data_IF_811530248811
#
_entry.id   IF_811530248811
#
_cell.length_a   1.000
_cell.length_b   1.000
_cell.length_c   1.000
_cell.angle_alpha   90.00
_cell.angle_beta   90.00
_cell.angle_gamma   90.00
#
_symmetry.space_group_name_H-M   'P 1'
#
loop_
_entity.id
_entity.type
_entity.pdbx_description
1 polymer ?
#
# COMPACT_ATOMS: atom_id res chain seq x y z
N UNK A 1 -1.00 -58.38 -34.06
CA UNK A 1 -0.42 -57.52 -33.18
C UNK A 1 -0.94 -56.24 -33.37
N UNK A 2 -1.98 -56.09 -32.67
CA UNK A 2 -2.17 -54.42 -32.31
C UNK A 2 -2.03 -53.82 -31.19
N UNK A 3 -1.26 -52.46 -31.96
CA UNK A 3 -0.56 -51.92 -31.13
C UNK A 3 -2.14 -50.69 -30.24
N UNK A 4 -2.43 -50.50 -29.27
CA UNK A 4 -2.82 -49.66 -28.24
C UNK A 4 -2.56 -48.39 -28.32
N UNK A 5 -3.10 -47.18 -29.07
CA UNK A 5 -2.88 -46.11 -28.62
C UNK A 5 -3.11 -45.41 -27.51
N UNK A 6 -2.67 -45.25 -26.51
CA UNK A 6 -3.10 -44.52 -25.03
C UNK A 6 -3.30 -43.14 -25.74
N UNK A 7 -4.41 -43.05 -25.03
CA UNK A 7 -5.19 -41.48 -25.38
C UNK A 7 -4.58 -40.88 -24.19
N UNK A 8 -3.26 -39.53 -24.16
CA UNK A 8 -2.58 -39.06 -23.57
C UNK A 8 -3.77 -37.93 -23.22
N UNK A 9 -4.23 -38.11 -22.00
CA UNK A 9 -5.33 -37.21 -21.60
C UNK A 9 -4.84 -35.80 -21.08
N UNK A 10 -5.35 -34.57 -21.07
CA UNK A 10 -5.08 -33.28 -20.82
C UNK A 10 -4.83 -32.94 -19.21
N UNK A 11 -3.83 -33.73 -18.70
CA UNK A 11 -3.47 -33.72 -17.16
C UNK A 11 -2.93 -31.97 -16.98
N UNK A 12 -2.36 -31.03 -17.64
CA UNK A 12 -2.02 -30.02 -17.32
C UNK A 12 -2.95 -29.15 -17.26
N UNK A 13 -3.88 -29.35 -18.39
CA UNK A 13 -5.37 -27.98 -17.61
C UNK A 13 -6.16 -28.14 -16.51
N UNK A 14 -5.90 -29.49 -16.12
CA UNK A 14 -6.30 -29.77 -14.63
C UNK A 14 -6.02 -29.57 -12.98
N UNK A 15 -4.77 -29.34 -13.58
CA UNK A 15 -3.84 -29.00 -12.73
C UNK A 15 -4.09 -27.59 -12.60
N UNK A 16 -3.77 -27.01 -13.45
CA UNK A 16 -4.23 -25.38 -13.34
C UNK A 16 -5.04 -24.81 -12.94
N UNK A 17 -6.29 -25.36 -13.13
CA UNK A 17 -7.80 -25.01 -12.46
C UNK A 17 -8.01 -25.54 -11.36
N UNK A 18 -6.96 -26.77 -10.58
CA UNK A 18 -7.11 -27.14 -9.15
C UNK A 18 -6.57 -26.17 -8.55
N UNK A 19 -5.00 -25.33 -8.85
CA UNK A 19 -4.06 -24.31 -8.67
C UNK A 19 -5.12 -22.85 -8.63
N UNK A 20 -5.71 -22.83 -9.53
CA UNK A 20 -6.10 -21.76 -9.73
C UNK A 20 -7.73 -21.53 -8.73
N UNK A 21 -8.05 -22.20 -8.28
CA UNK A 21 -9.45 -22.91 -7.44
C UNK A 21 -8.84 -22.61 -6.08
N UNK A 22 -7.97 -23.04 -6.06
CA UNK A 22 -7.19 -23.01 -4.32
C UNK A 22 -6.71 -21.00 -4.17
N UNK A 23 -6.09 -21.03 -5.03
CA UNK A 23 -5.42 -19.30 -4.53
C UNK A 23 -7.01 -18.80 -4.33
N UNK A 24 -7.98 -18.80 -5.59
CA UNK A 24 -9.23 -18.05 -5.26
C UNK A 24 -9.59 -18.10 -3.53
N UNK A 25 -9.77 -19.40 -3.68
CA UNK A 25 -10.09 -20.09 -2.28
C UNK A 25 -9.32 -18.86 -0.79
N UNK A 26 -8.05 -19.30 -0.63
CA UNK A 26 -7.37 -18.40 -0.48
C UNK A 26 -7.41 -16.91 0.08
N UNK A 27 -7.48 -16.12 -1.28
CA UNK A 27 -8.16 -14.99 -1.68
C UNK A 27 -9.00 -14.90 -0.89
N UNK A 28 -10.63 -15.59 -0.70
CA UNK A 28 -11.66 -15.09 -0.13
C UNK A 28 -11.37 -15.32 1.28
N UNK A 29 -10.65 -16.29 1.80
CA UNK A 29 -10.37 -17.06 3.00
C UNK A 29 -9.32 -15.19 3.68
N UNK A 30 -8.53 -14.98 3.06
CA UNK A 30 -7.97 -14.20 3.76
C UNK A 30 -8.62 -12.72 3.80
N UNK A 31 -9.05 -12.28 2.81
CA UNK A 31 -10.20 -11.32 2.75
C UNK A 31 -10.98 -11.40 3.80
N UNK A 32 -11.64 -12.14 3.62
CA UNK A 32 -13.11 -12.80 5.40
C UNK A 32 -12.36 -12.69 6.45
N UNK A 33 -11.01 -13.06 6.72
CA UNK A 33 -10.48 -13.29 7.68
C UNK A 33 -9.75 -11.64 8.21
N UNK A 34 -9.60 -10.93 6.97
CA UNK A 34 -9.16 -9.45 7.15
C UNK A 34 -10.65 -8.43 7.44
N UNK A 35 -11.17 -8.48 7.31
CA UNK A 35 -12.91 -7.58 7.32
C UNK A 35 -13.38 -7.76 8.33
N UNK A 36 -13.36 -9.47 8.58
CA UNK A 36 -14.61 -10.05 9.41
C UNK A 36 -15.54 -10.14 8.78
N UNK A 37 -15.86 -10.67 7.64
CA UNK A 37 -17.35 -10.70 6.97
C UNK A 37 -17.09 -11.62 6.00
N UNK A 38 -17.78 -11.97 5.79
CA UNK A 38 -18.28 -13.51 4.86
C UNK A 38 -18.33 -13.12 3.84
N UNK A 39 -17.96 -13.43 2.27
CA UNK A 39 -17.52 -13.39 0.90
C UNK A 39 -19.02 -12.99 0.70
N UNK A 40 -20.42 -13.85 1.00
CA UNK A 40 -21.65 -12.64 0.75
C UNK A 40 -22.43 -11.80 1.28
N UNK A 41 -21.69 -11.42 2.26
CA UNK A 41 -22.20 -10.14 3.37
C UNK A 41 -21.02 -9.04 2.50
N UNK A 42 -20.06 -8.88 2.02
CA UNK A 42 -19.17 -8.29 1.17
C UNK A 42 -19.84 -8.18 0.41
N UNK A 43 -20.22 -9.32 -0.48
CA UNK A 43 -21.41 -9.08 -1.84
C UNK A 43 -22.37 -8.22 -2.01
N UNK A 44 -22.95 -8.05 -1.09
CA UNK A 44 -24.21 -7.37 -0.16
C UNK A 44 -23.81 -6.33 -0.19
N UNK A 45 -23.22 -5.87 0.88
CA UNK A 45 -22.47 -4.60 1.33
C UNK A 45 -21.88 -3.43 -0.04
N UNK A 46 -21.53 -4.33 -1.18
CA UNK A 46 -21.12 -3.80 -2.37
C UNK A 46 -22.06 -3.77 -3.81
N UNK A 47 -22.94 -4.62 -3.31
CA UNK A 47 -24.07 -4.32 -4.71
C UNK A 47 -24.30 -3.22 -5.54
N UNK A 48 -24.71 -2.10 -4.51
CA UNK A 48 -24.89 -0.84 -4.92
C UNK A 48 -23.82 -0.39 -4.91
N UNK A 49 -23.88 0.01 -6.38
CA UNK A 49 -22.45 0.70 -6.33
C UNK A 49 -22.22 1.48 -8.16
N UNK A 50 -20.76 2.09 -8.27
CA UNK A 50 -20.85 3.17 -9.20
C UNK A 50 -21.07 2.51 -10.58
N UNK A 51 -21.33 2.44 -11.25
CA UNK A 51 -21.76 1.33 -12.76
C UNK A 51 -19.74 1.73 -13.54
N UNK A 52 -19.72 0.61 -13.66
CA UNK A 52 -17.99 0.51 -14.49
C UNK A 52 -17.03 1.31 -13.48
N UNK A 53 -17.19 0.42 -12.09
CA UNK A 53 -16.18 0.52 -11.17
C UNK A 53 -15.17 0.06 -11.84
N UNK A 54 -14.78 -0.83 -11.95
CA UNK A 54 -13.39 -1.72 -12.71
C UNK A 54 -12.67 -0.87 -13.79
N UNK A 55 -13.50 0.22 -14.79
CA UNK A 55 -12.88 1.69 -15.99
C UNK A 55 -12.42 2.35 -15.53
N UNK A 56 -12.46 2.59 -13.55
CA UNK A 56 -12.18 3.95 -13.02
C UNK A 56 -10.68 4.17 -13.18
N UNK A 57 -10.41 5.46 -13.96
CA UNK A 57 -9.07 5.74 -13.58
C UNK A 57 -8.47 6.03 -12.47
N UNK A 58 -7.17 5.32 -11.99
CA UNK A 58 -6.62 5.46 -10.73
C UNK A 58 -5.03 5.36 -10.61
N UNK A 59 -5.20 6.13 -9.51
CA UNK A 59 -3.26 6.51 -9.29
C UNK A 59 -2.52 5.52 -9.36
N UNK A 60 -1.20 5.34 -9.67
CA UNK A 60 -0.48 4.24 -9.92
C UNK A 60 0.19 3.89 -8.15
N UNK A 61 -0.40 4.62 -7.03
CA UNK A 61 -0.08 4.33 -5.59
C UNK A 61 -1.63 5.04 -5.07
N UNK A 62 -1.68 4.55 -3.98
CA UNK A 62 -1.43 3.18 -3.39
C UNK A 62 -1.84 2.12 -4.40
N UNK A 63 -1.59 0.52 -4.62
CA UNK A 63 -2.10 0.38 -5.33
C UNK A 63 -3.52 -0.82 -5.19
N UNK A 64 -4.29 -0.12 -6.36
CA UNK A 64 -5.91 -0.18 -6.26
C UNK A 64 -6.26 -1.97 -6.75
N UNK A 65 -6.50 -2.64 -6.18
CA UNK A 65 -6.69 -4.52 -7.04
C UNK A 65 -8.03 -4.43 -7.14
N UNK A 66 -8.86 -4.43 -7.79
CA UNK A 66 -9.85 -4.72 -8.49
C UNK A 66 -10.33 -6.59 -8.52
N UNK A 67 -10.68 -7.24 -7.55
CA UNK A 67 -10.63 -8.59 -7.96
C UNK A 67 -12.70 -8.80 -8.59
N UNK A 68 -13.01 -8.72 -9.97
CA UNK A 68 -13.86 -9.47 -10.32
C UNK A 68 -14.47 -10.85 -10.56
N UNK A 69 -13.62 -11.54 -9.66
CA UNK A 69 -13.77 -13.04 -9.85
C UNK A 69 -14.84 -13.32 -8.79
N UNK A 70 -14.42 -12.56 -7.98
CA UNK A 70 -15.12 -13.09 -6.40
C UNK A 70 -16.26 -12.13 -6.41
N UNK A 71 -16.91 -11.70 -7.59
CA UNK A 71 -17.85 -10.82 -7.34
C UNK A 71 -17.98 -9.74 -6.69
N UNK A 72 -17.59 -9.24 -5.60
CA UNK A 72 -17.31 -7.83 -4.93
C UNK A 72 -16.67 -7.05 -5.67
N UNK A 73 -17.55 -6.07 -6.19
CA UNK A 73 -17.85 -4.59 -6.91
C UNK A 73 -17.16 -3.24 -5.83
N UNK A 74 -15.58 -3.67 -5.22
CA UNK A 74 -14.52 -2.85 -4.76
C UNK A 74 -13.44 -2.68 -4.85
N UNK A 75 -12.03 -2.03 -4.85
CA UNK A 75 -11.04 -1.97 -4.43
C UNK A 75 -10.56 -1.74 -3.72
N UNK A 76 -9.66 -3.01 -3.41
CA UNK A 76 -8.71 -3.34 -2.13
C UNK A 76 -7.80 -2.20 -2.54
N UNK A 77 -6.89 -1.57 -1.16
CA UNK A 77 -5.72 -1.10 -1.38
C UNK A 77 -4.72 -1.41 0.26
N UNK A 78 -3.85 -1.09 -0.08
CA UNK A 78 -3.25 -1.24 1.29
C UNK A 78 -2.08 -0.08 1.34
N UNK A 79 -2.26 1.07 2.83
CA UNK A 79 -1.56 2.15 3.01
C UNK A 79 -1.33 1.93 3.80
N UNK A 80 0.45 2.38 4.06
CA UNK A 80 1.23 2.02 5.24
C UNK A 80 1.30 3.75 6.03
N UNK A 81 1.04 4.36 6.95
CA UNK A 81 1.36 5.54 7.18
C UNK A 81 1.51 5.47 8.89
N UNK A 82 2.64 6.56 8.80
CA UNK A 82 3.14 6.85 9.96
C UNK A 82 1.84 7.21 11.24
N UNK A 83 2.29 6.60 12.15
CA UNK A 83 1.63 6.46 13.30
C UNK A 83 0.89 7.93 13.78
N UNK A 84 1.65 8.67 13.46
CA UNK A 84 1.51 10.47 13.80
C UNK A 84 0.25 11.11 12.95
N UNK A 85 0.46 10.05 11.52
CA UNK A 85 -0.72 10.62 10.56
C UNK A 85 -2.08 10.00 10.31
N UNK A 86 -2.24 8.73 11.32
CA UNK A 86 -3.55 7.95 11.29
C UNK A 86 -4.36 8.40 11.93
N UNK A 87 -4.59 9.59 12.60
CA UNK A 87 -5.71 10.68 12.90
C UNK A 87 -6.36 11.25 11.34
N UNK A 88 -5.12 11.98 11.00
CA UNK A 88 -5.48 12.45 9.31
C UNK A 88 -6.17 11.63 8.27
N UNK A 89 -5.58 10.51 8.27
CA UNK A 89 -6.11 9.32 7.26
C UNK A 89 -7.72 9.15 7.83
N UNK A 90 -7.52 8.46 8.97
CA UNK A 90 -8.74 8.45 9.49
C UNK A 90 -10.20 9.55 9.64
N UNK A 91 -9.54 10.70 10.01
CA UNK A 91 -10.65 11.62 9.72
C UNK A 91 -11.08 11.61 7.82
N UNK A 92 -10.33 11.64 7.11
CA UNK A 92 -10.11 12.01 5.54
C UNK A 92 -11.54 10.50 5.18
N UNK A 93 -11.21 9.07 5.64
CA UNK A 93 -12.35 8.25 5.42
C UNK A 93 -13.87 8.49 6.63
N UNK A 94 -13.64 9.18 7.43
CA UNK A 94 -14.66 9.43 7.90
C UNK A 94 -15.22 10.71 7.00
N UNK A 95 -14.65 11.75 6.84
CA UNK A 95 -15.38 12.12 5.55
C UNK A 95 -16.32 11.89 4.52
N UNK A 96 -15.94 10.75 4.11
CA UNK A 96 -16.49 10.30 2.58
C UNK A 96 -17.83 9.96 3.05
N UNK A 97 -18.85 9.56 4.43
CA UNK A 97 -19.84 8.90 4.75
C UNK A 97 -20.03 9.16 6.74
N UNK A 98 -21.48 8.44 6.50
CA UNK A 98 -21.86 8.04 7.77
C UNK A 98 -21.06 6.88 8.00
N UNK A 99 -20.79 6.45 9.47
CA UNK A 99 -19.73 5.29 9.92
C UNK A 99 -21.93 4.46 10.24
N UNK A 100 -21.81 3.13 9.79
CA UNK A 100 -22.88 2.41 9.69
C UNK A 100 -22.43 1.24 10.49
N UNK A 101 -21.08 1.25 10.85
CA UNK A 101 -20.56 0.02 11.93
C UNK A 101 -19.00 0.42 12.13
N UNK A 102 -18.16 -0.28 12.83
CA UNK A 102 -17.33 0.16 13.55
C UNK A 102 -16.22 0.19 12.26
N UNK A 103 -15.68 1.04 11.85
CA UNK A 103 -14.74 1.29 10.68
C UNK A 103 -15.58 0.81 9.54
N UNK A 104 -16.56 1.01 9.07
CA UNK A 104 -17.47 0.91 7.94
C UNK A 104 -18.73 2.35 7.58
N UNK A 105 -17.73 3.23 6.49
CA UNK A 105 -18.91 4.05 6.54
C UNK A 105 -19.58 4.02 5.14
N UNK A 106 -20.79 4.15 4.72
CA UNK A 106 -21.75 4.78 3.25
C UNK A 106 -21.87 5.72 3.39
N UNK A 107 -21.99 5.85 2.11
CA UNK A 107 -22.19 7.74 1.35
C UNK A 107 -23.57 7.13 0.64
N UNK A 108 -24.58 7.87 0.35
CA UNK A 108 -25.82 8.19 0.12
C UNK A 108 -26.27 9.25 -0.77
N UNK A 109 -25.65 10.01 -1.20
CA UNK A 109 -25.58 11.11 -1.19
C UNK A 109 -25.72 11.63 -2.77
N UNK A 110 -24.57 10.89 -3.28
CA UNK A 110 -24.18 11.21 -4.63
C UNK A 110 -24.84 10.23 -6.00
N UNK A 111 -26.09 10.21 -5.53
CA UNK A 111 -26.68 9.04 -6.63
C UNK A 111 -26.38 7.57 -6.65
N UNK A 112 -25.40 7.63 -6.67
CA UNK A 112 -25.10 6.13 -6.32
C UNK A 112 -24.34 5.62 -5.19
N UNK A 113 -25.09 5.09 -3.89
CA UNK A 113 -23.99 4.76 -2.64
C UNK A 113 -23.01 4.35 -2.85
N UNK A 114 -22.03 4.71 -1.71
CA UNK A 114 -20.51 4.15 -1.77
C UNK A 114 -20.45 3.53 0.02
N UNK A 115 -19.63 2.35 0.12
CA UNK A 115 -19.50 1.56 0.67
C UNK A 115 -17.57 1.76 1.05
N UNK A 116 -17.06 2.04 2.39
CA UNK A 116 -15.97 1.89 2.86
C UNK A 116 -15.90 1.13 3.94
N UNK A 117 -15.41 -0.12 3.54
CA UNK A 117 -14.02 -1.16 4.99
C UNK A 117 -13.05 -0.62 5.42
N UNK A 118 -12.55 -0.50 6.37
CA UNK A 118 -10.91 -0.11 6.95
C UNK A 118 -10.78 -1.16 7.92
N UNK A 119 -9.37 -1.79 8.01
CA UNK A 119 -9.24 -2.60 8.86
C UNK A 119 -7.54 -2.25 9.31
N UNK A 120 -7.21 -1.86 10.25
CA UNK A 120 -5.54 -1.84 10.88
C UNK A 120 -5.23 -2.86 11.27
N UNK A 121 -3.63 -2.65 11.25
CA UNK A 121 -2.79 -3.41 11.63
C UNK A 121 -1.88 -2.87 12.18
N UNK A 122 -0.85 -2.74 13.80
CA UNK A 122 0.33 -1.73 14.17
C UNK A 122 1.36 -2.66 13.37
N UNK A 123 2.01 -2.34 12.66
CA UNK A 123 3.25 -2.78 11.82
C UNK A 123 4.22 -1.38 11.64
N UNK A 124 5.47 -2.12 11.18
CA UNK A 124 6.84 -0.86 11.72
C UNK A 124 6.99 0.26 12.27
N UNK A 125 6.07 0.25 13.51
CA UNK A 125 6.06 1.39 14.53
C UNK A 125 5.25 2.17 13.13
N UNK A 126 4.48 1.75 12.49
CA UNK A 126 3.53 2.43 11.96
C UNK A 126 1.94 1.94 11.97
N UNK A 127 0.83 1.96 11.64
CA UNK A 127 0.01 1.56 10.94
C UNK A 127 -0.34 1.55 9.61
N UNK A 128 -0.39 -0.28 9.58
CA UNK A 128 -1.00 -0.79 8.18
C UNK A 128 -2.41 -0.78 8.25
N UNK A 129 -3.14 0.32 7.02
CA UNK A 129 -4.46 0.27 6.81
C UNK A 129 -4.90 -0.48 5.21
N UNK A 130 -5.59 -1.83 5.47
CA UNK A 130 -6.37 -2.35 4.63
C UNK A 130 -7.64 -1.58 4.21
N UNK A 131 -8.07 -1.37 3.40
CA UNK A 131 -9.53 -0.27 2.47
C UNK A 131 -9.81 -1.32 1.64
N UNK A 132 -11.05 -1.29 1.94
CA UNK A 132 -11.79 -2.14 1.12
C UNK A 132 -13.44 -1.28 0.48
N UNK A 133 -13.28 -0.49 -0.85
CA UNK A 133 -14.09 0.34 -1.01
C UNK A 133 -14.51 0.83 -2.38
N UNK A 134 -15.57 1.01 -2.48
CA UNK A 134 -16.07 1.33 -4.35
C UNK A 134 -16.12 2.97 -4.56
N UNK A 135 -15.80 3.16 -3.34
CA UNK A 135 -15.39 5.17 -3.71
C UNK A 135 -13.99 5.46 -4.31
N UNK A 136 -14.23 5.54 -5.28
CA UNK A 136 -12.80 5.80 -6.25
C UNK A 136 -12.73 7.43 -5.81
N UNK A 137 -13.20 8.14 -5.43
CA UNK A 137 -12.85 9.88 -4.95
C UNK A 137 -11.68 9.61 -3.69
N UNK A 138 -12.19 8.52 -3.21
CA UNK A 138 -11.10 8.18 -1.31
C UNK A 138 -9.92 7.94 -2.05
N UNK A 139 -10.18 7.29 -3.11
CA UNK A 139 -8.48 6.39 -3.41
C UNK A 139 -7.54 7.82 -4.01
N UNK A 140 -8.04 8.92 -4.74
CA UNK A 140 -7.43 9.62 -5.20
C UNK A 140 -6.93 10.55 -3.82
N UNK A 141 -8.33 11.34 -3.06
CA UNK A 141 -7.78 11.77 -1.75
C UNK A 141 -6.53 11.07 -0.65
N UNK A 142 -7.12 9.89 -0.94
CA UNK A 142 -5.71 9.36 0.01
C UNK A 142 -4.23 9.40 -0.98
N UNK A 143 -4.18 9.92 -2.07
CA UNK A 143 -3.08 9.15 -2.77
C UNK A 143 -2.58 10.83 -2.58
N UNK A 144 -3.78 11.90 -2.90
CA UNK A 144 -3.25 13.47 -2.81
C UNK A 144 -2.91 13.96 -1.16
N UNK A 145 -3.26 13.26 -0.11
CA UNK A 145 -2.67 13.66 1.02
C UNK A 145 -1.50 13.18 1.70
N UNK A 146 -0.87 12.40 0.69
CA UNK A 146 0.37 11.87 0.62
C UNK A 146 1.06 11.68 1.92
N UNK A 147 0.75 10.24 2.47
CA UNK A 147 0.22 9.79 3.71
C UNK A 147 1.98 9.08 3.23
N UNK A 148 3.04 9.02 4.34
CA UNK A 148 4.09 8.20 4.56
C UNK A 148 4.13 7.00 5.14
N UNK A 149 4.81 5.54 4.77
CA UNK A 149 5.06 4.92 5.79
C UNK A 149 6.20 5.27 6.73
N UNK A 150 6.28 4.85 8.27
CA UNK A 150 7.63 5.22 8.98
C UNK A 150 8.39 4.86 8.28
N UNK A 151 9.33 6.42 8.72
CA UNK A 151 10.86 6.04 7.68
C UNK A 151 11.61 5.32 8.04
N UNK A 152 12.79 4.91 7.29
CA UNK A 152 14.01 3.98 7.83
C UNK A 152 14.25 3.71 9.55
N UNK A 153 14.68 5.00 9.51
CA UNK A 153 15.34 5.00 10.92
C UNK A 153 14.12 4.89 11.90
N UNK A 154 12.87 5.00 11.90
CA UNK A 154 11.99 5.28 12.98
C UNK A 154 11.26 3.47 12.77
N UNK A 155 11.36 2.67 11.50
CA UNK A 155 10.72 1.53 11.25
C UNK A 155 11.69 0.30 11.73
N UNK A 156 12.68 0.81 11.64
CA UNK A 156 13.89 -0.11 11.79
C UNK A 156 15.10 0.77 13.14
N UNK A 157 14.63 1.45 13.99
CA UNK A 157 15.59 2.15 14.95
C UNK A 157 17.29 1.60 15.57
N UNK A 158 16.63 -0.02 14.99
CA UNK A 158 17.96 -0.91 15.71
C UNK A 158 19.45 -0.57 14.65
N UNK A 159 18.54 -0.63 14.05
CA UNK A 159 19.73 -0.31 12.66
C UNK A 159 20.02 1.05 12.17
N UNK A 160 19.26 2.09 11.93
CA UNK A 160 19.41 3.54 11.65
C UNK A 160 18.68 4.17 10.08
N UNK A 161 19.86 4.66 10.01
CA UNK A 161 18.76 5.26 8.68
C UNK A 161 19.92 4.37 7.24
N UNK A 162 19.90 3.14 7.64
CA UNK A 162 20.10 2.15 6.39
C UNK A 162 19.45 1.72 5.32
N UNK A 163 19.37 1.53 3.67
CA UNK A 163 18.50 0.88 3.15
C UNK A 163 19.42 -0.49 2.27
N UNK A 164 20.00 -0.73 3.14
CA UNK A 164 20.31 -2.48 2.98
C UNK A 164 20.37 -3.16 4.19
N UNK A 165 19.31 -3.62 4.08
CA UNK A 165 18.86 -4.74 5.04
C UNK A 165 18.53 -5.94 4.07
N UNK A 166 18.99 -7.05 4.08
CA UNK A 166 19.46 -8.15 3.46
C UNK A 166 18.48 -9.61 3.36
N UNK A 167 17.30 -9.89 4.54
CA UNK A 167 16.31 -10.90 5.08
C UNK A 167 15.66 -10.26 5.92
N UNK A 168 14.52 -10.87 5.65
CA UNK A 168 13.45 -10.66 6.96
C UNK A 168 12.00 -9.78 6.33
N UNK A 169 12.15 -9.32 7.87
CA UNK A 169 10.97 -8.55 7.30
C UNK A 169 11.19 -6.95 7.38
N UNK A 170 12.76 -6.92 7.39
CA UNK A 170 13.30 -5.52 7.03
C UNK A 170 13.62 -5.17 5.28
N UNK A 171 14.13 -6.72 4.75
CA UNK A 171 14.04 -6.32 3.04
C UNK A 171 12.49 -6.56 2.79
N UNK A 172 11.54 -7.07 3.24
CA UNK A 172 10.01 -6.51 2.95
C UNK A 172 9.60 -5.45 3.04
N UNK A 173 10.03 -4.52 4.29
CA UNK A 173 9.32 -3.25 4.53
C UNK A 173 10.12 -2.62 3.24
N UNK A 174 11.04 -2.49 2.81
CA UNK A 174 11.86 -1.84 2.02
C UNK A 174 11.79 -2.25 0.64
N UNK A 175 11.38 -3.37 0.46
CA UNK A 175 10.96 -3.58 -1.10
C UNK A 175 9.52 -3.48 -1.05
N UNK A 176 8.40 -3.91 -0.41
CA UNK A 176 7.18 -3.50 -0.75
C UNK A 176 6.48 -2.49 -0.28
N UNK A 177 7.10 -1.92 1.13
CA UNK A 177 6.90 -0.54 1.35
C UNK A 177 7.29 0.56 1.13
N UNK A 178 8.76 1.07 1.52
CA UNK A 178 9.33 2.05 1.65
C UNK A 178 9.88 2.38 0.08
N UNK A 179 10.21 1.57 -0.76
CA UNK A 179 10.83 1.81 -2.16
C UNK A 179 9.21 1.77 -3.39
N UNK A 180 8.14 1.66 -2.73
CA UNK A 180 6.90 1.82 -3.48
C UNK A 180 6.59 3.27 -3.42
N UNK A 181 6.45 3.84 -1.77
CA UNK A 181 6.03 5.18 -1.66
C UNK A 181 6.96 5.92 -2.00
N UNK A 182 8.44 6.16 -1.98
CA UNK A 182 9.66 6.74 -2.46
C UNK A 182 9.23 7.00 -3.83
N UNK A 183 9.35 5.87 -4.98
CA UNK A 183 8.87 5.96 -6.47
C UNK A 183 7.65 6.53 -6.70
N UNK A 184 6.57 6.53 -5.75
CA UNK A 184 5.39 7.28 -6.49
C UNK A 184 5.54 8.87 -5.81
N UNK A 185 6.06 9.32 -5.31
CA UNK A 185 7.08 10.61 -5.46
C UNK A 185 7.29 11.42 -6.60
N UNK A 186 6.71 12.64 -6.44
CA UNK A 186 7.60 13.27 -7.31
C UNK A 186 9.01 14.09 -7.26
N UNK A 187 9.81 14.31 -7.88
CA UNK A 187 11.24 14.69 -7.40
C UNK A 187 10.80 16.36 -6.34
N UNK A 188 10.39 17.06 -6.54
CA UNK A 188 9.86 17.99 -5.43
C UNK A 188 9.65 17.52 -4.39
N UNK A 189 8.57 16.38 -4.12
CA UNK A 189 8.47 16.14 -2.98
C UNK A 189 8.99 14.88 -2.36
N UNK A 190 10.37 14.15 -3.53
CA UNK A 190 10.98 13.48 -2.51
C UNK A 190 11.85 14.41 -1.74
N UNK A 191 12.34 16.30 -2.35
CA UNK A 191 13.20 16.71 -1.92
C UNK A 191 12.39 17.13 -0.29
N UNK A 192 11.12 17.88 -0.22
CA UNK A 192 10.45 18.10 0.84
C UNK A 192 10.82 17.44 1.68
N UNK A 193 10.50 15.72 1.17
CA UNK A 193 10.66 14.38 2.36
C UNK A 193 11.76 14.79 2.74
N UNK A 194 13.25 14.59 2.11
CA UNK A 194 14.33 14.48 2.76
C UNK A 194 14.77 16.00 3.68
N UNK A 195 14.26 17.33 3.30
CA UNK A 195 15.03 18.21 4.18
C UNK A 195 13.95 18.22 5.55
N UNK A 196 12.32 17.99 5.57
CA UNK A 196 11.96 17.82 6.70
C UNK A 196 12.54 16.86 7.68
N UNK A 197 12.79 15.70 6.84
CA UNK A 197 13.04 14.30 7.80
C UNK A 197 15.00 14.77 8.47
N UNK A 198 15.74 15.96 7.67
CA UNK A 198 16.67 16.17 8.04
C UNK A 198 16.25 17.11 9.52
N UNK A 199 15.60 17.87 9.02
CA UNK A 199 15.06 18.83 10.47
C UNK A 199 14.92 18.12 11.81
N UNK A 200 13.67 16.67 11.22
CA UNK A 200 13.59 15.92 12.66
C UNK A 200 14.70 15.61 12.89
N UNK A 201 15.36 14.73 12.33
CA UNK A 201 15.99 13.75 12.65
C UNK A 201 17.45 14.75 13.27
N UNK A 202 18.00 15.76 13.20
CA UNK A 202 19.11 16.28 13.08
C UNK A 202 19.86 16.15 14.69
N UNK A 203 18.95 15.63 15.66
CA UNK A 203 18.96 15.60 17.27
C UNK A 203 19.71 14.24 17.21
N UNK A 204 19.75 13.45 16.54
CA UNK A 204 19.56 11.51 17.17
C UNK A 204 20.14 11.11 15.54
N UNK A 205 20.06 11.82 14.79
CA UNK A 205 21.11 11.03 13.64
C UNK A 205 22.27 12.00 13.19
N UNK A 206 23.58 11.57 13.02
CA UNK A 206 24.75 12.48 12.92
C UNK A 206 24.79 12.69 11.50
N UNK A 207 25.33 13.78 11.10
CA UNK A 207 25.90 14.13 9.87
C UNK A 207 25.79 12.83 8.50
N UNK A 208 26.96 12.33 9.26
CA UNK A 208 28.00 11.31 7.98
C UNK A 208 26.80 10.56 8.34
N UNK A 209 26.05 10.11 9.00
CA UNK A 209 25.32 8.94 9.15
C UNK A 209 23.64 9.52 7.98
N UNK A 210 23.39 10.52 8.16
CA UNK A 210 22.34 10.87 7.22
C UNK A 210 22.94 10.92 5.70
N UNK A 211 24.46 11.43 5.33
CA UNK A 211 24.93 11.30 4.20
C UNK A 211 24.91 10.25 3.66
N UNK A 212 25.53 9.10 3.98
CA UNK A 212 25.34 7.83 4.06
C UNK A 212 23.82 7.81 3.70
N UNK A 213 23.18 7.40 4.30
CA UNK A 213 21.75 7.04 3.83
C UNK A 213 21.67 7.68 2.26
N UNK A 214 21.69 9.74 2.27
CA UNK A 214 21.23 9.82 0.86
C UNK A 214 22.14 9.05 -0.42
N UNK A 215 23.21 9.33 -0.16
CA UNK A 215 24.50 8.08 -0.84
C UNK A 215 23.46 7.02 -1.60
N UNK A 216 23.17 5.76 -0.53
CA UNK A 216 22.50 4.88 -0.63
C UNK A 216 21.17 5.27 -1.09
N UNK A 217 20.65 6.22 -1.10
CA UNK A 217 18.96 6.36 -1.62
C UNK A 217 19.27 6.80 -3.59
N UNK A 218 20.14 7.46 -3.71
CA UNK A 218 21.08 7.91 -4.77
C UNK A 218 21.31 6.33 -5.81
N UNK A 219 22.00 5.71 -5.41
CA UNK A 219 22.06 4.73 -5.70
C UNK A 219 20.63 3.56 -6.18
N UNK A 220 19.96 3.58 -5.27
CA UNK A 220 18.56 3.43 -5.76
C UNK A 220 17.23 3.91 -6.40
N UNK A 221 17.55 5.04 -6.40
CA UNK A 221 16.95 6.46 -7.04
C UNK A 221 17.49 7.10 -7.69
N UNK A 222 17.95 7.66 -8.97
CA UNK A 222 19.12 7.89 -9.36
C UNK A 222 18.14 9.54 -9.69
N UNK A 223 17.11 9.98 -9.82
CA UNK A 223 16.14 11.25 -9.33
C UNK A 223 16.94 11.41 -8.59
N UNK A 224 17.46 11.25 -7.31
CA UNK A 224 17.79 11.71 -5.92
C UNK A 224 19.68 12.35 -5.69
N UNK A 225 20.08 12.09 -6.79
CA UNK A 225 21.02 12.89 -7.40
C UNK A 225 21.53 13.84 -6.81
N UNK A 226 20.57 14.91 -7.03
CA UNK A 226 20.76 16.39 -6.93
C UNK A 226 20.49 16.75 -5.30
N UNK A 227 19.98 15.78 -4.74
CA UNK A 227 19.59 15.60 -3.28
C UNK A 227 21.33 15.04 -2.10
N UNK A 228 21.65 13.92 -2.64
CA UNK A 228 23.24 14.05 -2.42
C UNK A 228 23.95 14.73 -2.44
N UNK A 229 24.04 15.95 -3.76
CA UNK A 229 24.90 17.16 -3.86
C UNK A 229 25.03 18.42 -2.95
N UNK A 230 23.40 18.51 -2.72
CA UNK A 230 23.43 19.18 -1.59
C UNK A 230 23.48 19.16 -0.33
N UNK A 231 23.26 17.72 -0.06
CA UNK A 231 23.66 17.57 1.16
C UNK A 231 25.27 17.70 1.67
N UNK A 232 26.23 16.96 0.82
CA UNK A 232 27.55 16.89 0.54
C UNK A 232 27.87 18.82 0.68
N UNK A 233 27.28 19.71 -0.23
CA UNK A 233 27.74 20.52 -0.08
C UNK A 233 27.33 21.87 1.26
N UNK A 234 26.93 21.12 1.73
CA UNK A 234 26.60 21.51 3.40
C UNK A 234 27.47 21.11 4.53
N UNK A 235 28.25 19.76 4.29
CA UNK A 235 29.14 19.10 5.03
C UNK A 235 30.41 19.68 4.80
N UNK A 236 30.92 20.57 3.48
CA UNK A 236 32.02 20.81 3.12
C UNK A 236 31.83 22.64 3.91
N UNK A 237 31.35 22.74 4.56
CA UNK A 237 31.57 24.37 5.04
C UNK A 237 32.53 23.73 6.49
N UNK A 238 33.05 22.50 7.04
CA UNK A 238 33.11 22.76 8.34
C UNK A 238 34.50 21.92 7.80
#
# INVERSE_FOLDING_TARGET
MEAGARKMFPVTGKLNQIKAKRMEREGIRSLEQTFGYSLAQLQELFADGPPNLAEASLPAYPDAVFDSGIGINAFGIVVDVESTQFPRFLNLVRSTGVEKHWLGFKDETAGSPTYTLIRTMSRFRGVSVKVLTNNVELIRSITEEHFNPTPPWVAMYEHGPFLHLIQGEEEYWFDHIWVRFWRSLTPDRQRAFVRKSREETRHYISDEEWHDWLTDLTMQDPRTRPLGDEALAQLDWF
#
